data_IF_526637210590
#
_entry.id   IF_526637210590
#
_cell.length_a   1.000
_cell.length_b   1.000
_cell.length_c   1.000
_cell.angle_alpha   90.00
_cell.angle_beta   90.00
_cell.angle_gamma   90.00
#
_symmetry.space_group_name_H-M   'P 1'
#
loop_
_entity.id
_entity.type
_entity.pdbx_description
1 polymer ?
#
# COMPACT_ATOMS: atom_id res chain seq x y z
N UNK A 1 6.19 -26.42 -21.40
CA UNK A 1 6.43 -25.75 -20.17
C UNK A 1 7.68 -25.06 -19.96
N UNK A 2 8.14 -23.53 -20.05
CA UNK A 2 9.47 -23.11 -19.93
C UNK A 2 10.20 -23.86 -18.83
N UNK A 3 11.75 -23.70 -18.66
CA UNK A 3 11.90 -24.63 -17.52
C UNK A 3 12.53 -23.02 -16.61
N UNK A 4 12.23 -24.24 -15.51
CA UNK A 4 12.53 -23.09 -14.31
C UNK A 4 13.88 -22.10 -13.97
N UNK A 5 13.89 -21.09 -13.23
CA UNK A 5 14.98 -20.90 -13.09
C UNK A 5 15.98 -21.77 -12.41
N UNK A 6 17.48 -21.61 -12.03
CA UNK A 6 18.07 -22.19 -11.16
C UNK A 6 17.87 -22.45 -10.21
N UNK A 7 17.15 -21.55 -9.13
CA UNK A 7 16.77 -21.34 -7.96
C UNK A 7 14.84 -22.39 -7.84
N UNK A 8 14.16 -23.11 -9.23
CA UNK A 8 13.29 -23.70 -9.12
C UNK A 8 11.94 -22.65 -9.24
N UNK A 9 11.93 -21.90 -9.02
CA UNK A 9 11.10 -20.64 -9.51
C UNK A 9 10.21 -20.59 -10.95
N UNK A 10 9.23 -20.29 -11.11
CA UNK A 10 8.87 -20.28 -12.27
C UNK A 10 9.50 -18.59 -12.60
N UNK A 11 9.72 -18.67 -14.15
CA UNK A 11 9.86 -17.37 -14.88
C UNK A 11 8.67 -16.36 -15.27
N UNK A 12 9.28 -15.32 -14.58
CA UNK A 12 8.35 -13.82 -14.81
C UNK A 12 9.41 -12.67 -15.64
N UNK A 13 8.45 -13.07 -16.79
CA UNK A 13 9.01 -12.15 -17.88
C UNK A 13 10.94 -12.43 -17.97
N UNK A 14 11.59 -11.27 -18.15
CA UNK A 14 13.05 -11.33 -18.52
C UNK A 14 13.36 -10.89 -16.79
N UNK A 15 12.65 -11.06 -15.96
CA UNK A 15 12.98 -10.47 -14.36
C UNK A 15 13.50 -11.84 -13.43
N UNK A 16 14.35 -11.38 -12.56
CA UNK A 16 14.21 -12.45 -11.50
C UNK A 16 12.99 -12.01 -10.72
N UNK A 17 12.39 -13.84 -10.36
CA UNK A 17 11.12 -14.04 -9.16
C UNK A 17 11.02 -13.23 -8.15
N UNK A 18 12.21 -13.32 -7.31
CA UNK A 18 12.27 -12.38 -6.56
C UNK A 18 12.23 -10.77 -6.50
N UNK A 19 12.70 -10.24 -7.59
CA UNK A 19 12.51 -8.96 -8.24
C UNK A 19 11.20 -8.73 -8.04
N UNK A 20 10.57 -9.39 -8.64
CA UNK A 20 9.15 -9.26 -9.42
C UNK A 20 8.02 -9.10 -8.16
N UNK A 21 8.12 -9.60 -7.03
CA UNK A 21 7.39 -10.05 -5.64
C UNK A 21 7.51 -9.56 -4.76
N UNK A 22 9.32 -8.70 -4.91
CA UNK A 22 9.58 -7.55 -4.06
C UNK A 22 8.59 -6.21 -4.60
N UNK A 23 8.55 -6.06 -5.79
CA UNK A 23 8.25 -4.99 -6.27
C UNK A 23 5.98 -4.78 -6.32
N UNK A 24 5.99 -5.72 -6.27
CA UNK A 24 4.47 -6.52 -5.79
C UNK A 24 4.02 -6.68 -4.19
N UNK A 25 4.54 -6.57 -3.75
CA UNK A 25 5.10 -6.08 -2.10
C UNK A 25 5.09 -4.83 -1.95
N UNK A 26 6.21 -3.93 -2.14
CA UNK A 26 6.07 -2.62 -2.41
C UNK A 26 5.47 -1.70 -2.57
N UNK A 27 4.40 -2.43 -4.05
CA UNK A 27 3.44 -1.70 -4.45
C UNK A 27 1.84 -1.73 -3.58
N UNK A 28 2.19 -3.06 -2.69
CA UNK A 28 0.47 -3.36 -1.83
C UNK A 28 1.26 -2.74 -0.34
N UNK A 29 2.17 -2.22 0.00
CA UNK A 29 2.42 -1.70 0.73
C UNK A 29 1.48 -0.24 0.90
N UNK A 30 2.68 0.52 -0.39
CA UNK A 30 2.39 2.05 -0.68
C UNK A 30 0.37 1.74 -1.09
N UNK A 31 -0.44 0.96 -1.64
CA UNK A 31 -1.79 0.93 -1.33
C UNK A 31 -2.55 0.95 -0.27
N UNK A 32 -1.80 0.15 0.41
CA UNK A 32 -2.62 -0.02 1.98
C UNK A 32 -2.12 1.51 2.62
N UNK A 33 -1.15 1.99 2.80
CA UNK A 33 -0.70 3.44 3.16
C UNK A 33 -1.43 4.48 2.54
N UNK A 34 -1.75 4.23 1.26
CA UNK A 34 -2.14 5.44 0.61
C UNK A 34 -3.92 5.14 1.09
N UNK A 35 -4.69 4.25 1.35
CA UNK A 35 -5.89 3.84 1.30
C UNK A 35 -6.13 4.43 2.85
N UNK A 36 -4.84 3.94 4.09
CA UNK A 36 -4.77 4.05 5.18
C UNK A 36 -5.08 5.99 5.42
N UNK A 37 -4.30 6.54 4.90
CA UNK A 37 -4.20 7.78 4.61
C UNK A 37 -5.89 8.37 4.25
N UNK A 38 -5.82 8.15 3.00
CA UNK A 38 -7.46 8.15 2.62
C UNK A 38 -8.67 8.11 3.45
N UNK A 39 -8.63 7.20 4.21
CA UNK A 39 -9.72 7.16 5.06
C UNK A 39 -9.21 8.01 6.66
N UNK A 40 -8.39 8.16 7.14
CA UNK A 40 -8.10 9.22 8.09
C UNK A 40 -8.39 10.73 8.00
N UNK A 41 -7.77 10.93 6.61
CA UNK A 41 -8.43 11.93 6.04
C UNK A 41 -9.91 12.71 6.04
N UNK A 42 -10.46 11.44 5.58
CA UNK A 42 -11.93 11.18 5.22
C UNK A 42 -12.87 11.65 6.17
N UNK A 43 -11.97 10.49 7.52
CA UNK A 43 -12.59 11.02 8.83
C UNK A 43 -12.63 11.68 9.42
N UNK A 44 -11.63 12.73 9.27
CA UNK A 44 -11.33 14.31 9.42
C UNK A 44 -12.31 14.96 8.88
N UNK A 45 -12.35 14.90 7.74
CA UNK A 45 -13.16 15.70 6.98
C UNK A 45 -14.77 15.50 7.26
N UNK A 46 -14.88 14.28 7.83
CA UNK A 46 -16.57 14.02 8.40
C UNK A 46 -16.79 14.74 10.08
N UNK A 47 -15.58 14.54 10.73
CA UNK A 47 -15.32 15.33 12.11
C UNK A 47 -15.86 16.63 12.19
N UNK A 48 -14.70 17.30 10.98
CA UNK A 48 -15.07 18.51 10.68
C UNK A 48 -16.80 18.98 10.86
N UNK A 49 -16.86 18.34 9.77
CA UNK A 49 -18.85 18.84 9.36
C UNK A 49 -20.03 18.68 10.57
N UNK A 50 -19.51 17.73 11.40
CA UNK A 50 -20.50 16.85 12.81
C UNK A 50 -20.03 17.88 13.99
N UNK A 51 -18.80 17.91 14.19
CA UNK A 51 -18.18 19.08 15.06
C UNK A 51 -17.14 19.66 15.00
N UNK A 52 -17.02 21.40 14.43
CA UNK A 52 -16.30 22.23 14.27
C UNK A 52 -15.61 22.45 14.93
N UNK A 53 -14.50 22.71 15.41
CA UNK A 53 -13.34 22.88 16.48
C UNK A 53 -13.07 21.48 17.30
N UNK A 54 -13.31 20.79 17.49
CA UNK A 54 -12.61 19.47 17.86
C UNK A 54 -11.62 19.10 18.23
N UNK A 55 -10.76 18.33 18.36
CA UNK A 55 -9.54 17.79 18.37
C UNK A 55 -8.64 17.03 17.32
N UNK A 56 -7.83 17.81 16.76
CA UNK A 56 -7.94 17.53 15.34
C UNK A 56 -6.52 15.98 15.69
N UNK A 57 -7.18 15.00 15.28
CA UNK A 57 -6.98 13.66 15.28
C UNK A 57 -5.31 13.77 14.33
N UNK A 58 -5.62 14.17 13.05
CA UNK A 58 -4.52 14.54 11.94
C UNK A 58 -3.49 15.02 12.19
N UNK A 59 -3.71 16.87 12.95
CA UNK A 59 -2.67 16.98 13.65
C UNK A 59 -1.58 16.99 14.85
N UNK A 60 -2.66 15.77 15.35
CA UNK A 60 -1.90 15.23 16.95
C UNK A 60 -0.98 14.06 16.08
N UNK A 61 -0.42 13.79 15.17
CA UNK A 61 0.22 12.28 14.70
C UNK A 61 1.44 12.92 14.40
#
# INVERSE_FOLDING_TARGET
MARPTRDGFDRIGPFHPYFVWAGVLALDLLIIVFVLGALTALGDTIEDAIWPGGVDLVDAL
#
